data_IF_937026774209
#
_entry.id   IF_937026774209
#
_cell.length_a   1.000
_cell.length_b   1.000
_cell.length_c   1.000
_cell.angle_alpha   90.00
_cell.angle_beta   90.00
_cell.angle_gamma   90.00
#
_symmetry.space_group_name_H-M   'P 1'
#
loop_
_entity.id
_entity.type
_entity.pdbx_description
1 polymer ?
#
# COMPACT_ATOMS: atom_id res chain seq x y z
N UNK A 1 -11.72 2.95 -4.82
CA UNK A 1 -12.37 1.78 -3.88
C UNK A 1 -12.38 2.31 -2.33
N UNK A 2 -14.04 2.16 -1.61
CA UNK A 2 -14.04 2.14 -0.47
C UNK A 2 -12.70 2.22 0.65
N UNK A 3 -11.86 0.81 1.01
CA UNK A 3 -11.00 0.78 1.53
C UNK A 3 -9.66 1.56 1.00
N UNK A 4 -9.22 1.48 0.00
CA UNK A 4 -7.87 2.68 -0.37
C UNK A 4 -8.76 4.37 0.04
N UNK A 5 -10.68 4.71 -0.39
CA UNK A 5 -10.67 6.31 0.81
C UNK A 5 -10.25 5.68 1.91
N UNK A 6 -10.60 5.06 2.93
CA UNK A 6 -9.94 5.14 4.09
C UNK A 6 -8.44 5.33 4.19
N UNK A 7 -7.41 4.17 2.97
CA UNK A 7 -6.16 4.32 3.80
C UNK A 7 -6.01 5.75 3.36
N UNK A 8 -6.29 6.33 1.90
CA UNK A 8 -5.81 7.87 2.00
C UNK A 8 -6.29 9.15 3.17
N UNK A 9 -7.46 8.89 3.65
CA UNK A 9 -7.80 9.48 4.31
C UNK A 9 -6.96 9.43 6.15
N UNK A 10 -6.69 8.44 6.08
CA UNK A 10 -5.77 7.82 7.34
C UNK A 10 -4.39 8.30 6.93
N UNK A 11 -3.83 8.48 6.06
CA UNK A 11 -2.67 8.84 5.75
C UNK A 11 -2.54 10.62 5.49
N UNK A 12 -3.75 10.99 4.98
CA UNK A 12 -4.27 12.58 5.35
C UNK A 12 -4.14 12.90 6.44
N UNK A 13 -4.38 12.25 7.40
CA UNK A 13 -4.18 13.00 9.09
C UNK A 13 -2.63 12.66 9.47
N UNK A 14 -2.13 11.28 8.89
CA UNK A 14 -1.23 11.19 9.34
C UNK A 14 0.18 12.19 9.02
N UNK A 15 0.12 12.69 7.85
CA UNK A 15 0.84 13.76 7.07
C UNK A 15 0.28 14.99 7.83
N UNK A 16 -0.66 15.39 8.19
CA UNK A 16 -1.05 16.94 8.99
C UNK A 16 -0.76 16.85 10.30
N UNK A 17 -0.45 15.63 10.52
CA UNK A 17 0.44 15.81 12.17
C UNK A 17 1.71 15.57 12.09
N UNK A 18 2.30 14.83 11.11
CA UNK A 18 3.95 14.53 11.49
C UNK A 18 4.42 16.05 10.31
N UNK A 19 3.42 17.08 9.66
CA UNK A 19 4.12 18.23 8.94
C UNK A 19 4.20 19.52 10.57
N UNK A 20 3.44 19.07 11.14
CA UNK A 20 3.46 20.09 12.58
C UNK A 20 4.28 19.66 13.59
N UNK A 21 3.99 18.53 13.87
CA UNK A 21 4.93 17.59 14.77
C UNK A 21 5.91 16.51 14.43
N UNK A 22 6.78 16.50 14.21
CA UNK A 22 7.76 15.14 13.53
C UNK A 22 7.55 13.80 14.75
N UNK A 23 7.51 14.30 15.83
CA UNK A 23 7.06 13.02 16.72
C UNK A 23 6.39 12.50 16.90
N UNK A 24 4.97 12.44 16.29
CA UNK A 24 3.84 12.35 16.71
C UNK A 24 3.36 10.72 16.55
N UNK A 25 3.24 10.50 17.36
CA UNK A 25 2.68 8.94 17.42
C UNK A 25 1.40 8.74 16.45
N UNK A 26 1.03 8.40 15.71
CA UNK A 26 -0.20 7.84 15.13
C UNK A 26 -0.76 6.83 14.31
N UNK A 27 -1.86 6.12 15.43
CA UNK A 27 -2.37 4.73 14.85
C UNK A 27 -4.01 5.24 15.06
N UNK A 28 -4.19 5.69 13.02
CA UNK A 28 -5.27 6.15 12.58
C UNK A 28 -6.11 5.64 11.59
N UNK A 29 -7.09 5.16 12.01
CA UNK A 29 -7.90 4.16 11.27
C UNK A 29 -9.01 4.55 11.05
N UNK A 30 -9.84 4.78 9.78
CA UNK A 30 -10.67 5.27 9.32
C UNK A 30 -11.83 3.89 8.54
N UNK A 31 -13.25 4.02 8.66
CA UNK A 31 -14.19 3.32 7.83
C UNK A 31 -15.15 4.17 7.19
N UNK A 32 -15.60 3.96 6.27
CA UNK A 32 -16.46 4.38 5.35
C UNK A 32 -17.79 3.80 4.88
N UNK A 33 -18.92 4.04 4.90
CA UNK A 33 -20.55 3.52 4.34
C UNK A 33 -20.81 4.68 3.64
N UNK A 34 -22.28 4.64 3.52
CA UNK A 34 -22.86 5.35 2.47
C UNK A 34 -23.14 6.65 3.48
N UNK A 35 -22.68 7.65 3.61
CA UNK A 35 -22.74 9.84 3.61
C UNK A 35 -22.19 9.11 4.95
N UNK A 36 -21.39 8.78 5.23
CA UNK A 36 -20.77 8.78 6.92
C UNK A 36 -19.12 8.25 6.39
N UNK A 37 -18.35 8.87 6.99
CA UNK A 37 -16.79 8.49 7.71
C UNK A 37 -16.76 8.74 9.06
N UNK A 38 -16.13 7.21 9.74
CA UNK A 38 -15.85 7.60 11.12
C UNK A 38 -14.12 7.16 11.33
N UNK A 39 -13.36 7.86 11.62
CA UNK A 39 -11.87 8.64 12.10
C UNK A 39 -12.34 7.81 13.37
N UNK A 40 -11.17 6.99 13.78
CA UNK A 40 -10.86 6.19 14.87
C UNK A 40 -9.19 6.10 15.06
N UNK A 41 -8.88 5.68 16.21
CA UNK A 41 -7.42 4.99 16.76
C UNK A 41 -7.09 6.39 17.80
N UNK A 42 -5.73 6.21 17.98
CA UNK A 42 -4.85 6.85 19.09
C UNK A 42 -3.80 7.28 18.01
N UNK A 43 -3.79 9.03 18.68
CA UNK A 43 -2.86 10.06 18.25
C UNK A 43 -2.67 10.63 19.17
N UNK A 44 -1.05 10.72 20.18
CA UNK A 44 -0.27 11.74 20.87
C UNK A 44 0.76 12.64 20.24
N UNK A 45 0.35 13.79 19.51
CA UNK A 45 0.93 14.57 18.96
C UNK A 45 0.92 16.60 19.73
N UNK A 46 1.73 16.89 19.30
CA UNK A 46 1.18 18.60 19.55
C UNK A 46 0.40 19.23 18.41
N UNK A 47 0.62 18.56 17.32
CA UNK A 47 -0.23 19.23 16.18
C UNK A 47 -1.79 19.57 16.63
N UNK A 48 -1.95 20.51 16.18
CA UNK A 48 -3.47 20.92 15.93
C UNK A 48 -4.22 20.96 14.51
N UNK A 49 -5.10 19.92 14.39
CA UNK A 49 -5.37 19.76 12.96
C UNK A 49 -6.85 19.86 12.91
N UNK A 50 -7.56 19.91 11.83
CA UNK A 50 -9.30 19.94 11.49
C UNK A 50 -9.08 18.43 10.75
N UNK A 51 -9.68 17.37 11.83
CA UNK A 51 -9.90 16.06 10.88
C UNK A 51 -11.36 16.22 10.20
N UNK A 52 -12.33 16.44 10.31
CA UNK A 52 -13.11 16.77 9.46
C UNK A 52 -13.05 17.48 7.94
N UNK A 53 -12.13 18.37 8.02
CA UNK A 53 -11.49 19.50 7.09
C UNK A 53 -10.96 18.57 6.01
N UNK A 54 -9.54 17.58 6.56
CA UNK A 54 -9.12 17.07 6.35
C UNK A 54 -9.67 15.69 5.38
N UNK A 55 -10.56 15.04 5.94
CA UNK A 55 -11.47 13.86 5.61
C UNK A 55 -12.25 14.47 4.17
N UNK A 56 -12.71 15.87 4.09
CA UNK A 56 -13.84 16.18 3.22
C UNK A 56 -12.83 16.82 2.10
N UNK A 57 -11.86 17.28 2.25
CA UNK A 57 -10.79 17.61 1.22
C UNK A 57 -10.31 16.11 0.45
N UNK A 58 -9.55 15.31 1.23
CA UNK A 58 -9.09 13.76 0.84
C UNK A 58 -10.41 13.49 -0.10
N UNK A 59 -11.62 13.24 0.63
CA UNK A 59 -13.04 12.77 -0.38
C UNK A 59 -13.23 13.61 -1.38
N UNK A 60 -12.79 14.68 -1.08
CA UNK A 60 -13.30 15.92 -2.90
C UNK A 60 -11.96 15.83 -3.57
N UNK A 61 -10.83 15.69 -3.65
CA UNK A 61 -9.48 15.55 -4.24
C UNK A 61 -9.95 14.07 -4.77
N UNK A 62 -10.31 12.95 -4.40
CA UNK A 62 -10.40 11.27 -5.13
C UNK A 62 -11.28 11.43 -6.35
N UNK A 63 -12.36 12.56 -5.86
CA UNK A 63 -13.67 13.11 -7.05
C UNK A 63 -14.97 12.34 -6.90
N UNK A 64 -15.41 12.49 -4.86
CA UNK A 64 -16.55 12.49 -4.78
C UNK A 64 -17.21 13.84 -4.25
N UNK A 65 -17.65 14.34 -4.96
CA UNK A 65 -18.21 15.95 -4.59
C UNK A 65 -19.36 16.04 -5.08
N UNK A 66 -20.21 14.75 -5.22
CA UNK A 66 -22.02 14.85 -5.43
C UNK A 66 -22.46 13.26 -5.22
N UNK A 67 -23.40 13.45 -4.56
CA UNK A 67 -24.45 12.48 -3.97
C UNK A 67 -24.94 11.46 -5.06
N UNK A 68 -24.54 11.80 -6.28
CA UNK A 68 -24.91 11.05 -7.81
C UNK A 68 -23.80 9.95 -8.08
N UNK A 69 -23.06 10.44 -7.19
CA UNK A 69 -21.31 9.48 -7.18
C UNK A 69 -20.87 8.25 -6.86
N UNK A 70 -22.00 8.83 -5.76
CA UNK A 70 -22.14 7.32 -4.67
C UNK A 70 -21.80 7.81 -3.56
N UNK A 71 -20.95 9.07 -3.29
CA UNK A 71 -20.52 9.56 -1.75
C UNK A 71 -19.95 11.23 -2.32
N UNK A 72 -20.27 11.91 -1.27
CA UNK A 72 -20.25 13.52 -1.16
C UNK A 72 -19.15 13.99 0.32
N UNK A 73 -18.33 14.38 -0.41
CA UNK A 73 -17.29 15.09 0.46
C UNK A 73 -17.95 16.48 1.30
N UNK A 74 -18.70 16.67 0.47
CA UNK A 74 -19.54 18.36 1.37
C UNK A 74 -19.98 18.13 2.08
N UNK A 75 -21.34 16.73 2.05
CA UNK A 75 -22.37 16.76 2.94
C UNK A 75 -22.30 15.02 3.43
N UNK A 76 -21.24 14.54 3.63
CA UNK A 76 -21.33 13.21 4.38
C UNK A 76 -20.97 13.56 6.11
N UNK A 77 -21.55 12.55 6.93
CA UNK A 77 -21.39 12.35 8.08
C UNK A 77 -19.95 12.56 8.56
N UNK A 78 -19.44 13.39 9.40
CA UNK A 78 -17.73 13.05 9.61
C UNK A 78 -17.84 12.79 11.16
N UNK A 79 -17.74 11.39 11.66
CA UNK A 79 -17.44 11.15 12.62
C UNK A 79 -15.94 11.13 13.74
N UNK A 80 -15.15 11.63 14.75
CA UNK A 80 -13.79 11.32 15.05
C UNK A 80 -14.55 10.92 16.70
N UNK A 81 -13.44 9.40 16.44
CA UNK A 81 -13.22 8.71 17.62
C UNK A 81 -11.97 8.62 17.97
N UNK A 82 -10.83 9.79 18.69
CA UNK A 82 -9.52 9.24 18.46
C UNK A 82 -9.40 9.44 20.39
N UNK A 83 -8.19 8.52 20.70
CA UNK A 83 -7.72 8.75 21.85
C UNK A 83 -6.46 8.81 22.13
N UNK A 84 -5.89 9.36 23.09
CA UNK A 84 -4.28 9.63 23.21
C UNK A 84 -4.03 7.97 23.28
N UNK A 85 -2.85 7.69 23.09
CA UNK A 85 -1.77 6.29 22.92
C UNK A 85 -1.94 5.84 24.38
N UNK A 86 -2.15 4.77 24.94
CA UNK A 86 -2.47 4.04 26.31
C UNK A 86 -0.44 4.22 27.04
N UNK A 87 -0.25 4.71 28.10
CA UNK A 87 0.63 4.71 28.97
C UNK A 87 1.91 3.51 29.24
N UNK A 88 1.55 2.56 28.84
CA UNK A 88 1.56 0.91 28.94
C UNK A 88 2.11 0.76 27.71
N UNK A 89 1.40 1.27 26.26
CA UNK A 89 2.07 0.96 24.83
C UNK A 89 3.12 1.62 24.90
N UNK A 90 3.86 3.24 25.43
CA UNK A 90 4.66 4.04 25.14
C UNK A 90 5.94 3.21 25.97
N UNK A 91 5.76 3.33 27.24
CA UNK A 91 7.09 2.47 27.72
C UNK A 91 7.83 1.90 27.19
N UNK A 92 7.75 0.78 26.43
CA UNK A 92 7.85 -0.13 25.70
C UNK A 92 8.91 1.00 24.23
N UNK A 93 8.46 1.32 23.68
CA UNK A 93 8.59 1.94 22.36
C UNK A 93 9.62 3.28 22.67
N UNK A 94 9.50 4.09 23.39
CA UNK A 94 10.33 5.07 23.97
C UNK A 94 11.62 4.71 25.11
N UNK A 95 11.87 3.53 25.58
CA UNK A 95 13.22 3.06 25.96
C UNK A 95 12.58 1.51 25.98
N UNK A 96 13.92 1.37 24.91
CA UNK A 96 14.12 -0.51 24.70
C UNK A 96 14.20 -1.12 25.59
N UNK A 97 14.68 -2.31 25.47
CA UNK A 97 15.22 -3.31 26.28
C UNK A 97 17.05 -3.09 26.51
N UNK A 98 17.61 -3.18 25.07
CA UNK A 98 18.67 -2.67 25.32
C UNK A 98 19.49 -1.42 26.40
N UNK A 99 18.46 -0.12 26.07
CA UNK A 99 18.76 0.75 26.74
C UNK A 99 18.45 0.82 28.63
N UNK A 100 17.38 -0.26 28.64
CA UNK A 100 17.44 -0.10 30.44
C UNK A 100 18.69 -1.42 30.59
N UNK A 101 18.90 -2.22 29.72
CA UNK A 101 20.17 -3.18 30.27
C UNK A 101 21.55 -2.37 30.35
N UNK A 102 21.48 -1.02 29.78
CA UNK A 102 22.59 0.07 29.99
C UNK A 102 23.53 -0.30 28.64
N UNK A 103 23.05 -0.06 27.28
CA UNK A 103 23.15 -0.20 26.01
C UNK A 103 22.84 1.37 25.17
N UNK A 104 24.03 2.25 25.52
CA UNK A 104 23.60 3.87 25.44
C UNK A 104 23.84 4.04 23.72
N UNK A 105 23.78 2.91 23.12
CA UNK A 105 23.68 3.52 21.50
C UNK A 105 22.65 4.22 21.18
N UNK A 106 23.03 5.32 20.39
CA UNK A 106 21.51 5.93 19.76
C UNK A 106 20.66 5.93 19.53
N UNK A 107 20.63 4.59 18.42
CA UNK A 107 19.99 3.80 17.65
C UNK A 107 19.44 2.79 18.29
N UNK A 108 19.27 2.37 19.65
CA UNK A 108 18.73 1.58 20.48
C UNK A 108 17.67 2.42 21.49
N UNK A 109 17.80 3.39 21.16
CA UNK A 109 16.87 4.31 22.21
C UNK A 109 15.26 3.75 22.08
N UNK A 110 14.67 3.65 20.36
CA UNK A 110 13.30 3.14 20.78
C UNK A 110 13.29 1.41 20.41
N UNK A 111 12.44 1.16 21.22
CA UNK A 111 12.06 -0.32 20.58
C UNK A 111 11.22 -0.67 20.08
N UNK A 112 10.89 -1.60 18.82
CA UNK A 112 9.95 -1.63 18.25
C UNK A 112 8.27 -1.61 18.78
N UNK A 113 7.73 -0.93 17.81
CA UNK A 113 6.40 -0.51 18.21
C UNK A 113 5.46 -1.53 18.95
N UNK A 114 5.47 -2.97 17.91
CA UNK A 114 4.65 -4.02 18.08
C UNK A 114 5.73 -5.58 18.01
N UNK A 115 5.34 -6.29 18.44
CA UNK A 115 5.73 -7.86 17.55
C UNK A 115 5.27 -8.18 16.63
N UNK A 116 6.15 -8.88 15.23
CA UNK A 116 5.28 -9.28 14.32
C UNK A 116 6.57 -9.81 13.46
N UNK A 117 6.08 -10.48 11.87
CA UNK A 117 6.77 -10.42 11.07
C UNK A 117 6.59 -9.27 9.87
N UNK A 118 7.76 -8.88 8.95
CA UNK A 118 7.18 -8.03 7.81
C UNK A 118 8.03 -8.45 6.64
N UNK A 119 7.55 -8.22 5.42
CA UNK A 119 8.44 -9.01 4.45
C UNK A 119 8.59 -7.53 3.21
N UNK A 120 9.87 -7.67 2.89
CA UNK A 120 10.12 -6.93 1.63
C UNK A 120 10.61 -7.97 0.16
N UNK A 121 10.14 -7.57 -1.09
CA UNK A 121 10.30 -8.32 -2.33
C UNK A 121 10.78 -7.36 -2.65
N UNK A 122 11.83 -8.11 -4.02
CA UNK A 122 12.14 -7.51 -5.26
C UNK A 122 13.03 -9.17 -6.39
N UNK A 123 12.51 -8.28 -7.64
CA UNK A 123 12.89 -9.07 -8.54
C UNK A 123 13.09 -8.22 -9.89
N UNK A 124 13.88 -8.70 -11.23
CA UNK A 124 14.09 -7.97 -12.17
C UNK A 124 13.15 -8.04 -12.90
N UNK A 125 12.06 -8.27 -13.11
CA UNK A 125 10.94 -8.67 -13.89
C UNK A 125 10.65 -7.23 -14.93
N UNK A 126 11.06 -6.11 -13.58
CA UNK A 126 10.90 -4.93 -14.41
C UNK A 126 11.56 -3.51 -13.60
N UNK A 127 11.22 -2.52 -14.69
CA UNK A 127 12.71 -1.55 -14.44
C UNK A 127 12.39 -1.47 -12.83
N UNK A 128 11.64 -1.20 -12.05
CA UNK A 128 11.28 -0.24 -10.52
C UNK A 128 11.68 -1.94 -9.66
N UNK A 129 12.02 -3.22 -10.16
CA UNK A 129 12.35 -4.55 -9.51
C UNK A 129 10.69 -5.05 -9.07
N UNK A 130 9.72 -4.69 -9.30
CA UNK A 130 8.49 -5.54 -8.82
C UNK A 130 8.16 -6.44 -9.68
N UNK A 131 7.41 -7.44 -9.25
CA UNK A 131 6.89 -8.59 -9.98
C UNK A 131 5.77 -7.82 -10.79
N UNK A 132 6.00 -8.10 -12.26
CA UNK A 132 5.25 -7.77 -13.14
C UNK A 132 3.87 -7.62 -13.01
N UNK A 133 2.78 -8.53 -12.86
CA UNK A 133 1.39 -8.64 -12.51
C UNK A 133 1.12 -7.25 -11.62
N UNK A 134 1.53 -7.15 -10.82
CA UNK A 134 0.77 -6.13 -9.77
C UNK A 134 1.71 -4.57 -10.45
N UNK A 135 2.79 -4.65 -11.05
CA UNK A 135 3.47 -3.39 -11.17
C UNK A 135 2.70 -2.81 -12.63
N UNK A 136 1.71 -3.98 -13.29
CA UNK A 136 1.03 -3.54 -14.58
C UNK A 136 -0.63 -3.08 -14.48
N UNK A 137 -0.79 -3.87 -13.34
CA UNK A 137 -2.11 -3.70 -12.38
C UNK A 137 -1.92 -2.06 -11.71
N UNK A 138 -0.87 -1.44 -11.54
CA UNK A 138 -1.16 -0.90 -10.72
C UNK A 138 -0.57 0.90 -11.69
N UNK A 139 -0.20 0.66 -12.58
CA UNK A 139 0.34 1.34 -13.35
C UNK A 139 -1.42 1.79 -14.60
N UNK A 140 -2.47 0.64 -14.81
CA UNK A 140 -3.49 0.78 -15.36
C UNK A 140 -4.55 0.87 -14.37
N UNK A 141 -4.33 0.97 -12.89
CA UNK A 141 -4.97 1.87 -12.13
C UNK A 141 -4.71 3.57 -12.07
N UNK A 142 -3.50 3.56 -12.37
CA UNK A 142 -3.06 4.75 -12.45
C UNK A 142 -3.49 5.75 -13.71
N UNK A 143 -3.61 5.23 -14.60
CA UNK A 143 -3.98 5.57 -15.97
C UNK A 143 -5.01 5.88 -16.07
N UNK A 144 -6.53 4.91 -15.52
CA UNK A 144 -7.67 4.68 -15.14
C UNK A 144 -7.64 6.08 -14.76
N UNK A 145 -7.32 6.60 -13.50
CA UNK A 145 -8.03 8.02 -12.67
C UNK A 145 -7.16 8.79 -13.50
N UNK A 146 -6.23 8.97 -14.08
CA UNK A 146 -5.95 9.79 -15.28
C UNK A 146 -6.89 10.36 -16.20
N UNK A 147 -7.37 9.19 -16.83
CA UNK A 147 -8.16 9.28 -17.85
C UNK A 147 -9.92 10.31 -17.65
N UNK A 148 -9.94 9.95 -16.38
CA UNK A 148 -11.14 10.91 -15.44
C UNK A 148 -10.67 11.86 -15.42
N UNK A 149 -9.68 12.00 -14.45
CA UNK A 149 -9.15 13.56 -13.83
C UNK A 149 -9.08 14.49 -15.14
N UNK A 150 -8.50 14.14 -16.19
CA UNK A 150 -8.07 15.15 -17.25
C UNK A 150 -8.84 15.23 -18.04
N UNK A 151 -9.93 14.80 -17.83
CA UNK A 151 -11.27 14.56 -18.95
C UNK A 151 -11.73 13.97 -20.42
N UNK A 152 -10.60 12.94 -20.70
CA UNK A 152 -10.64 12.30 -21.71
C UNK A 152 -11.49 11.40 -21.46
N UNK A 153 -11.72 10.58 -20.02
CA UNK A 153 -13.11 10.06 -20.30
C UNK A 153 -13.99 10.34 -18.86
N UNK A 154 -15.24 11.67 -18.54
CA UNK A 154 -15.31 12.10 -17.95
C UNK A 154 -16.49 11.75 -17.39
N UNK A 155 -17.05 10.46 -17.71
CA UNK A 155 -18.45 9.68 -17.45
C UNK A 155 -17.87 9.17 -16.71
N UNK A 156 -16.12 8.37 -16.18
CA UNK A 156 -15.93 7.26 -15.61
C UNK A 156 -16.07 8.60 -13.37
N UNK A 157 -16.07 7.49 -12.79
CA UNK A 157 -16.19 7.53 -11.77
C UNK A 157 -15.16 6.95 -10.54
N UNK A 158 -15.02 7.21 -9.66
CA UNK A 158 -13.80 7.02 -8.43
C UNK A 158 -13.45 5.63 -8.54
N UNK A 159 -14.83 4.54 -8.30
CA UNK A 159 -14.30 3.25 -7.98
C UNK A 159 -13.87 2.50 -8.94
N UNK A 160 -12.78 1.63 -9.16
CA UNK A 160 -11.99 1.10 -9.87
C UNK A 160 -11.03 0.00 -9.35
N UNK A 161 -10.62 -1.14 -9.91
CA UNK A 161 -10.31 -2.40 -9.73
C UNK A 161 -9.51 -2.85 -10.99
N UNK A 162 -8.19 -3.07 -10.84
CA UNK A 162 -7.32 -3.23 -11.79
C UNK A 162 -6.64 -4.91 -11.74
N UNK A 163 -6.75 -5.51 -12.53
CA UNK A 163 -6.13 -7.52 -12.41
C UNK A 163 -5.15 -7.38 -13.69
N UNK A 164 -4.04 -8.38 -13.36
CA UNK A 164 -3.57 -8.74 -14.57
C UNK A 164 -2.67 -10.07 -14.45
N UNK A 165 -2.72 -11.05 -15.13
CA UNK A 165 -2.30 -12.60 -15.17
C UNK A 165 -1.45 -12.51 -16.43
N UNK A 166 -0.31 -12.86 -15.71
CA UNK A 166 0.96 -13.33 -16.30
C UNK A 166 1.15 -14.38 -16.37
N UNK A 167 1.59 -15.08 -17.83
CA UNK A 167 2.22 -16.58 -17.80
C UNK A 167 3.20 -16.18 -17.87
N UNK A 168 4.48 -17.64 -16.93
CA UNK A 168 5.81 -17.72 -16.91
C UNK A 168 6.04 -19.20 -17.37
N UNK A 169 7.06 -19.12 -17.82
CA UNK A 169 7.59 -20.33 -18.24
C UNK A 169 8.03 -21.32 -17.47
N UNK A 170 8.61 -21.95 -17.03
CA UNK A 170 9.61 -23.58 -16.17
C UNK A 170 10.44 -22.84 -14.92
N UNK A 171 10.86 -22.07 -15.94
CA UNK A 171 12.42 -20.94 -15.09
C UNK A 171 11.57 -19.41 -14.55
N UNK A 172 10.53 -19.43 -15.03
CA UNK A 172 9.67 -18.37 -14.14
C UNK A 172 10.05 -16.86 -14.26
N UNK A 173 9.85 -16.91 -15.55
CA UNK A 173 10.35 -15.66 -16.82
C UNK A 173 8.92 -15.20 -17.56
N UNK A 174 8.40 -13.81 -17.26
CA UNK A 174 7.51 -13.52 -17.97
C UNK A 174 7.01 -13.85 -19.36
N UNK A 175 6.47 -14.59 -19.77
CA UNK A 175 6.54 -14.81 -21.34
C UNK A 175 5.39 -13.74 -22.20
N UNK A 176 3.98 -14.20 -21.38
CA UNK A 176 3.07 -12.97 -21.54
C UNK A 176 2.06 -12.66 -21.03
N UNK A 177 0.87 -11.56 -20.75
CA UNK A 177 -0.18 -11.53 -20.48
C UNK A 177 -1.18 -12.27 -20.66
N UNK A 178 -1.80 -13.53 -19.97
CA UNK A 178 -2.89 -13.88 -20.20
C UNK A 178 -4.40 -13.39 -20.15
N UNK A 179 -4.70 -12.37 -18.86
CA UNK A 179 -5.85 -11.86 -19.20
C UNK A 179 -5.45 -10.41 -17.84
N UNK A 180 -6.46 -9.74 -18.71
CA UNK A 180 -6.97 -7.95 -18.56
C UNK A 180 -7.98 -7.78 -17.32
N UNK A 181 -8.28 -7.69 -16.53
CA UNK A 181 -9.63 -7.07 -15.69
C UNK A 181 -9.35 -5.51 -15.56
N UNK A 182 -9.81 -4.70 -15.76
CA UNK A 182 -10.61 -3.34 -15.71
C UNK A 182 -11.68 -2.94 -15.57
N UNK A 183 -12.33 -3.26 -13.88
CA UNK A 183 -13.22 -2.90 -13.35
C UNK A 183 -13.35 -1.03 -13.07
N UNK A 184 -14.35 -0.72 -13.72
CA UNK A 184 -15.11 1.30 -13.52
C UNK A 184 -16.09 1.74 -12.96
N UNK A 185 -16.35 2.56 -12.75
CA UNK A 185 -17.43 2.76 -12.20
C UNK A 185 -17.85 4.05 -13.05
N UNK A 186 -19.01 4.02 -13.46
CA UNK A 186 -19.43 4.99 -14.69
C UNK A 186 -21.00 5.77 -14.56
N UNK A 187 -21.00 6.60 -14.83
CA UNK A 187 -22.28 7.32 -15.02
C UNK A 187 -23.43 6.49 -15.76
N UNK A 188 -24.78 6.57 -15.47
CA UNK A 188 -25.43 6.14 -16.02
C UNK A 188 -25.77 6.41 -17.45
N UNK A 189 -25.52 7.22 -18.03
CA UNK A 189 -25.87 7.27 -19.06
C UNK A 189 -25.05 7.09 -20.35
N UNK A 190 -23.72 6.28 -20.29
CA UNK A 190 -22.79 5.59 -21.37
C UNK A 190 -23.30 4.24 -21.54
N UNK A 191 -23.16 3.68 -22.53
CA UNK A 191 -23.55 2.37 -23.04
C UNK A 191 -22.02 1.45 -22.53
N UNK A 192 -22.30 0.63 -22.81
CA UNK A 192 -21.38 -0.68 -22.10
C UNK A 192 -20.39 -0.92 -22.94
N UNK A 193 -20.91 -0.62 -24.17
CA UNK A 193 -19.95 -1.06 -25.52
C UNK A 193 -18.92 0.56 -25.79
N UNK A 194 -19.36 1.31 -24.94
CA UNK A 194 -18.08 2.81 -25.36
C UNK A 194 -17.66 2.75 -24.47
N UNK A 195 -18.00 2.23 -23.15
CA UNK A 195 -16.70 2.33 -22.29
C UNK A 195 -15.71 0.63 -22.40
N UNK A 196 -15.86 0.23 -22.40
CA UNK A 196 -15.05 -1.63 -23.10
C UNK A 196 -14.18 -0.59 -24.37
N UNK A 197 -14.64 0.05 -25.09
CA UNK A 197 -13.72 0.32 -26.29
C UNK A 197 -12.68 1.58 -25.95
N UNK A 198 -13.33 2.51 -25.01
CA UNK A 198 -12.83 3.99 -24.06
C UNK A 198 -11.70 3.10 -23.56
N UNK A 199 -11.30 2.77 -22.50
CA UNK A 199 -10.73 1.26 -21.50
C UNK A 199 -10.04 1.02 -21.92
N UNK A 200 -10.31 0.03 -22.80
CA UNK A 200 -9.31 -0.60 -24.21
C UNK A 200 -8.24 0.55 -24.87
N UNK A 201 -8.94 1.45 -25.63
CA UNK A 201 -7.91 2.63 -26.25
C UNK A 201 -7.08 3.27 -25.36
N UNK A 202 -7.95 3.92 -24.51
CA UNK A 202 -7.10 4.58 -23.21
C UNK A 202 -6.80 4.37 -22.31
N UNK A 203 -6.52 3.16 -21.50
CA UNK A 203 -6.26 2.88 -20.62
C UNK A 203 -5.01 1.18 -20.68
N UNK A 204 -6.05 0.64 -21.50
CA UNK A 204 -5.11 -0.75 -21.63
C UNK A 204 -3.91 -0.53 -22.47
N UNK A 205 -3.87 -0.09 -23.76
CA UNK A 205 -3.16 -0.01 -25.02
C UNK A 205 -1.65 1.07 -24.21
N UNK A 206 -2.24 2.15 -23.98
CA UNK A 206 -1.08 2.66 -23.27
C UNK A 206 -0.31 2.13 -22.66
N UNK A 207 -0.73 1.42 -21.53
CA UNK A 207 0.20 1.17 -20.63
C UNK A 207 0.81 -0.89 -20.91
N UNK A 208 -0.11 -1.52 -21.59
CA UNK A 208 0.61 -2.61 -21.67
C UNK A 208 1.86 -2.84 -23.05
N UNK A 209 2.71 -3.48 -22.93
CA UNK A 209 3.53 -3.46 -23.82
C UNK A 209 2.68 -4.14 -25.04
N UNK A 210 2.81 -4.56 -26.35
CA UNK A 210 2.18 -4.69 -27.49
C UNK A 210 2.64 -6.35 -27.55
N UNK A 211 4.51 -6.33 -26.84
CA UNK A 211 5.03 -7.57 -27.26
C UNK A 211 4.76 -8.89 -25.97
N UNK A 212 3.61 -8.64 -25.14
CA UNK A 212 3.36 -9.33 -24.15
C UNK A 212 1.51 -9.36 -24.53
N UNK A 213 1.41 -9.19 -25.51
CA UNK A 213 -0.21 -9.25 -25.36
C UNK A 213 -0.26 -10.33 -26.74
N UNK A 214 -1.14 -10.99 -27.12
CA UNK A 214 -1.45 -11.60 -28.35
C UNK A 214 -2.98 -12.26 -28.46
N UNK A 215 -3.19 -13.06 -29.57
CA UNK A 215 -4.56 -13.20 -29.41
C UNK A 215 -5.30 -13.52 -28.70
N UNK A 216 -4.71 -14.77 -28.34
CA UNK A 216 -5.21 -15.59 -27.10
C UNK A 216 -5.24 -14.68 -25.59
N UNK A 217 -4.82 -13.45 -25.53
CA UNK A 217 -4.90 -12.30 -24.27
C UNK A 217 -6.11 -11.84 -24.09
N UNK A 218 -6.82 -12.52 -23.06
CA UNK A 218 -8.40 -12.26 -22.46
C UNK A 218 -8.13 -10.20 -22.07
N UNK A 219 -9.20 -9.96 -22.09
CA UNK A 219 -9.66 -8.75 -21.69
C UNK A 219 -10.85 -8.58 -21.23
N UNK A 220 -11.26 -8.40 -20.20
CA UNK A 220 -12.67 -8.02 -19.21
C UNK A 220 -12.35 -6.60 -19.18
N UNK A 221 -13.18 -5.88 -19.52
CA UNK A 221 -14.22 -4.73 -19.07
C UNK A 221 -15.13 -4.20 -18.73
N UNK A 222 -15.42 -4.23 -17.35
CA UNK A 222 -17.01 -4.32 -16.20
C UNK A 222 -17.77 -5.72 -17.15
N UNK A 223 -16.88 -6.80 -16.84
CA UNK A 223 -17.53 -7.96 -17.06
C UNK A 223 -18.73 -8.39 -16.11
N UNK A 224 -19.63 -7.56 -15.35
CA UNK A 224 -20.66 -7.95 -14.49
C UNK A 224 -21.62 -6.94 -15.35
N UNK A 225 -21.25 -6.45 -16.36
CA UNK A 225 -22.09 -4.87 -17.25
C UNK A 225 -22.19 -3.58 -15.88
N UNK A 226 -23.38 -3.03 -15.90
CA UNK A 226 -23.56 -1.81 -15.06
C UNK A 226 -22.46 -1.56 -13.95
N UNK A 227 -21.74 -0.97 -13.85
CA UNK A 227 -21.02 0.05 -12.68
C UNK A 227 -21.46 0.92 -12.15
N UNK A 228 -22.89 1.23 -12.12
CA UNK A 228 -23.07 2.81 -11.91
C UNK A 228 -23.33 3.31 -10.12
N UNK A 229 -23.56 2.36 -9.15
CA UNK A 229 -23.88 2.57 -8.05
C UNK A 229 -22.27 2.17 -7.69
N UNK A 230 -21.25 2.45 -6.88
CA UNK A 230 -20.16 2.03 -6.33
C UNK A 230 -19.36 2.73 -5.22
N UNK A 231 -18.12 3.16 -4.53
CA UNK A 231 -18.03 3.59 -3.83
C UNK A 231 -18.33 3.42 -2.49
N UNK A 232 -18.60 4.07 -1.74
CA UNK A 232 -19.43 3.58 -0.31
C UNK A 232 -20.87 3.79 -0.13
N UNK A 233 -21.24 4.18 -1.41
CA UNK A 233 -23.04 3.31 -1.40
C UNK A 233 -23.08 2.07 -1.75
N UNK A 234 -21.70 1.49 -2.52
CA UNK A 234 -22.14 0.14 -2.76
C UNK A 234 -21.16 -0.86 -2.01
N UNK A 235 -20.44 -0.28 -1.26
CA UNK A 235 -19.34 -1.33 -0.18
C UNK A 235 -19.05 -0.49 0.47
N UNK A 236 -19.00 -0.65 1.58
CA UNK A 236 -17.95 -0.47 2.97
C UNK A 236 -16.51 -0.44 2.69
N UNK A 237 -15.92 0.79 3.35
CA UNK A 237 -14.57 0.55 3.54
C UNK A 237 -13.85 0.52 4.97
N UNK A 238 -12.54 0.28 5.23
CA UNK A 238 -11.64 0.22 6.19
C UNK A 238 -10.26 0.19 5.91
N UNK A 239 -9.50 1.84 6.51
CA UNK A 239 -8.13 1.53 6.34
C UNK A 239 -7.89 -0.10 6.70
N UNK A 240 -6.49 -0.82 5.91
CA UNK A 240 -5.69 -1.89 5.65
C UNK A 240 -6.19 -3.41 5.32
N UNK A 241 -7.60 -2.90 4.56
CA UNK A 241 -8.06 -3.61 3.84
C UNK A 241 -8.05 -4.45 2.28
N UNK A 242 -6.85 -3.40 2.06
CA UNK A 242 -5.89 -3.75 0.54
C UNK A 242 -4.43 -4.40 1.03
N UNK A 243 -4.00 -4.45 1.53
CA UNK A 243 -2.10 -4.72 1.97
C UNK A 243 -1.62 -5.68 1.30
N UNK A 244 -2.28 -6.40 0.47
CA UNK A 244 -1.66 -6.98 -0.62
C UNK A 244 -2.04 -6.49 -2.09
N UNK A 245 -2.87 -5.48 -1.82
CA UNK A 245 -2.51 -4.28 -3.18
C UNK A 245 -1.74 -3.75 -3.02
N UNK A 246 -1.11 -3.06 -2.07
CA UNK A 246 -0.21 -2.36 -1.12
C UNK A 246 1.49 -2.34 -1.10
N UNK A 247 1.40 -4.02 -1.61
CA UNK A 247 2.64 -4.59 -1.56
C UNK A 247 2.78 -5.21 -2.72
N UNK A 248 2.82 -7.09 -3.04
CA UNK A 248 3.57 -7.30 -4.30
C UNK A 248 1.94 -8.27 -4.99
N UNK A 249 1.17 -8.28 -4.51
CA UNK A 249 -0.55 -8.81 -5.70
C UNK A 249 -0.12 -9.87 -5.14
N UNK A 250 -0.02 -10.27 -4.23
CA UNK A 250 0.98 -11.85 -3.80
C UNK A 250 1.57 -12.77 -4.09
N UNK A 251 2.17 -12.19 -4.32
CA UNK A 251 3.58 -12.92 -5.49
C UNK A 251 4.71 -13.24 -4.04
N UNK A 252 5.05 -12.48 -2.94
CA UNK A 252 5.77 -12.43 -1.87
C UNK A 252 4.50 -12.71 -1.15
N UNK A 253 5.11 -13.33 0.08
CA UNK A 253 4.33 -13.13 1.26
C UNK A 253 4.32 -11.93 2.05
N UNK A 254 3.53 -11.99 2.88
CA UNK A 254 3.20 -10.73 3.98
C UNK A 254 3.16 -10.97 5.08
N UNK A 255 3.61 -10.21 6.08
CA UNK A 255 3.03 -10.34 7.51
C UNK A 255 1.77 -10.19 8.37
N UNK A 256 0.77 -9.43 7.75
CA UNK A 256 -0.36 -8.85 8.24
C UNK A 256 -0.59 -7.52 8.40
N UNK A 257 0.64 -6.91 8.74
CA UNK A 257 0.37 -5.60 9.08
C UNK A 257 -0.08 -4.53 8.22
N UNK A 258 -1.31 -3.60 8.09
CA UNK A 258 -1.15 -2.21 7.77
C UNK A 258 -0.36 -0.98 7.54
N UNK A 259 -0.24 -0.16 6.53
CA UNK A 259 0.27 0.66 6.14
C UNK A 259 -0.37 1.84 6.82
N UNK A 260 -0.85 2.08 6.18
CA UNK A 260 -1.78 3.26 6.05
C UNK A 260 -2.18 3.82 8.01
N UNK A 261 -2.02 5.26 8.01
CA UNK A 261 -2.49 5.79 9.20
C UNK A 261 -1.38 5.25 10.31
N UNK A 262 -0.23 5.15 10.09
CA UNK A 262 0.69 4.64 10.89
C UNK A 262 2.12 5.23 10.80
N UNK A 263 2.32 6.10 12.15
CA UNK A 263 3.73 7.20 12.31
C UNK A 263 5.25 5.75 11.95
N UNK A 264 6.31 6.41 11.27
CA UNK A 264 7.55 5.59 11.45
C UNK A 264 7.75 4.64 12.50
N UNK A 265 7.36 4.44 13.74
CA UNK A 265 7.54 3.90 15.06
C UNK A 265 6.84 2.60 15.10
N UNK A 266 5.74 2.32 14.10
CA UNK A 266 5.02 1.35 13.76
C UNK A 266 5.81 0.00 12.75
N UNK A 267 6.46 -0.54 13.40
CA UNK A 267 7.43 -1.37 12.34
C UNK A 267 6.53 -2.50 11.34
N UNK A 268 5.30 -2.65 11.39
CA UNK A 268 4.41 -3.16 10.35
C UNK A 268 4.69 -1.98 8.89
N UNK A 269 5.11 -1.06 9.40
CA UNK A 269 5.05 0.22 7.85
C UNK A 269 6.65 0.09 7.91
N UNK A 270 7.44 0.84 8.59
CA UNK A 270 8.96 1.53 8.63
C UNK A 270 9.71 0.08 8.17
N UNK A 271 9.14 -1.36 8.92
CA UNK A 271 10.05 -2.77 8.44
C UNK A 271 10.35 -3.55 7.45
N UNK A 272 8.62 -2.90 6.66
CA UNK A 272 8.23 -3.65 5.60
C UNK A 272 9.17 -2.85 4.61
N UNK A 273 9.14 -1.40 4.63
CA UNK A 273 9.90 -0.91 3.54
C UNK A 273 11.09 -0.72 3.89
N UNK A 274 11.61 -0.68 5.22
CA UNK A 274 13.39 -1.46 4.94
C UNK A 274 13.36 -2.71 4.85
N UNK A 275 12.80 -4.02 4.54
CA UNK A 275 12.82 -4.91 4.15
C UNK A 275 12.72 -5.00 2.53
N UNK A 276 11.50 -4.25 1.99
CA UNK A 276 11.90 -3.72 0.26
C UNK A 276 12.95 -3.35 0.07
N UNK A 277 13.84 -2.06 0.87
CA UNK A 277 15.18 -1.27 0.14
C UNK A 277 16.01 -2.64 0.35
N UNK A 278 16.10 -3.29 1.48
CA UNK A 278 17.12 -4.35 1.46
C UNK A 278 17.16 -5.46 0.02
N UNK A 279 16.36 -6.15 -0.18
CA UNK A 279 15.53 -6.93 -0.95
C UNK A 279 15.82 -5.96 -2.62
N UNK A 280 15.74 -4.95 -2.70
CA UNK A 280 15.70 -4.22 -3.55
C UNK A 280 17.42 -4.07 -4.53
N UNK A 281 18.12 -3.53 -2.92
CA UNK A 281 19.64 -3.48 -3.26
C UNK A 281 20.17 -4.54 -3.18
N UNK A 282 19.94 -5.88 -3.25
CA UNK A 282 20.29 -7.39 -3.19
C UNK A 282 19.94 -7.66 -5.05
N UNK A 283 18.69 -7.38 -5.42
CA UNK A 283 18.61 -7.58 -7.20
C UNK A 283 19.31 -6.66 -7.85
N UNK A 284 19.24 -5.63 -7.69
CA UNK A 284 19.71 -4.33 -8.33
C UNK A 284 21.29 -4.23 -8.05
N UNK A 285 22.09 -5.25 -6.90
CA UNK A 285 23.29 -5.63 -7.19
C UNK A 285 23.86 -6.33 -7.77
N UNK A 286 22.86 -7.16 -8.50
CA UNK A 286 23.12 -8.39 -9.55
C UNK A 286 23.46 -9.99 -8.56
N UNK A 287 23.10 -9.92 -6.93
CA UNK A 287 23.35 -10.58 -5.82
C UNK A 287 22.05 -11.61 -6.75
N UNK A 288 21.03 -11.61 -6.68
CA UNK A 288 19.72 -12.79 -6.89
C UNK A 288 18.94 -11.63 -8.04
N UNK A 289 18.43 -12.84 -9.17
CA UNK A 289 17.09 -12.49 -9.54
C UNK A 289 15.55 -11.60 -8.89
N UNK A 290 15.60 -12.58 -7.87
CA UNK A 290 14.38 -12.66 -6.54
C UNK A 290 14.95 -12.64 -5.93
N UNK A 291 14.20 -11.84 -4.28
CA UNK A 291 14.88 -11.97 -3.00
C UNK A 291 13.66 -11.14 -2.29
N UNK A 292 13.42 -12.20 -1.37
CA UNK A 292 12.49 -11.70 -0.06
C UNK A 292 13.26 -11.65 1.12
N UNK A 293 13.00 -10.74 1.57
CA UNK A 293 13.75 -10.26 3.25
C UNK A 293 12.32 -10.66 4.22
N UNK A 294 12.34 -11.36 5.27
CA UNK A 294 11.68 -11.66 6.40
C UNK A 294 12.29 -10.87 7.55
N UNK A 295 11.63 -9.91 8.43
CA UNK A 295 12.34 -9.47 9.48
C UNK A 295 11.06 -9.51 10.64
N UNK A 296 11.52 -10.30 11.54
CA UNK A 296 11.09 -9.86 13.11
C UNK A 296 11.29 -9.09 13.87
N UNK A 297 10.19 -8.94 14.65
CA UNK A 297 10.67 -7.55 15.88
C UNK A 297 10.07 -8.49 17.39
N UNK A 298 10.04 -8.39 18.22
CA UNK A 298 9.77 -8.04 19.63
C UNK A 298 9.56 -7.17 20.32
N UNK A 299 7.99 -6.43 20.81
CA UNK A 299 7.83 -5.27 21.01
C UNK A 299 8.82 -5.01 22.63
N UNK A 300 9.00 -4.09 22.16
CA UNK A 300 9.95 -2.81 23.23
C UNK A 300 11.61 -3.31 23.36
N UNK A 301 11.95 -4.35 22.26
CA UNK A 301 13.22 -4.50 21.46
C UNK A 301 13.75 -3.89 20.08
N UNK A 302 14.69 -3.44 20.52
CA UNK A 302 15.55 -2.92 19.40
C UNK A 302 15.62 -3.61 18.11
N UNK A 303 17.23 -4.14 18.51
CA UNK A 303 17.46 -5.40 17.46
C UNK A 303 16.20 -5.75 16.73
N UNK A 304 16.13 -6.87 15.42
CA UNK A 304 15.58 -7.56 15.12
C UNK A 304 15.74 -9.36 15.64
N UNK A 305 14.92 -9.85 15.71
CA UNK A 305 14.55 -11.25 16.81
C UNK A 305 14.90 -12.03 15.72
N UNK A 306 15.07 -11.91 13.99
CA UNK A 306 15.12 -12.40 13.19
C UNK A 306 14.90 -12.04 11.75
N UNK A 307 16.25 -11.96 11.18
CA UNK A 307 16.45 -11.92 9.72
C UNK A 307 16.48 -12.82 8.69
N UNK A 308 15.83 -12.84 7.62
CA UNK A 308 16.41 -14.04 6.74
C UNK A 308 15.72 -13.95 5.47
N UNK A 309 16.61 -14.84 4.59
CA UNK A 309 16.70 -14.55 3.18
C UNK A 309 16.57 -15.29 2.48
N UNK A 310 15.69 -15.10 1.03
CA UNK A 310 14.97 -16.43 0.26
C UNK A 310 15.35 -15.46 -0.86
N UNK A 311 16.42 -16.46 -1.92
CA UNK A 311 16.55 -15.71 -3.26
C UNK A 311 16.22 -16.92 -4.03
N UNK A 312 14.85 -17.57 -4.00
CA UNK A 312 14.11 -18.80 -4.82
C UNK A 312 15.31 -19.44 -5.34
N UNK A 313 16.48 -19.44 -4.95
CA UNK A 313 17.90 -20.51 -6.17
C UNK A 313 18.28 -19.86 -7.17
N UNK A 314 17.68 -18.29 -7.21
CA UNK A 314 18.37 -17.12 -7.78
C UNK A 314 20.16 -16.23 -6.95
N UNK A 315 20.37 -16.99 -5.68
CA UNK A 315 21.32 -15.77 -5.16
C UNK A 315 22.84 -16.73 -6.01
N UNK A 316 23.61 -15.75 -6.18
CA UNK A 316 24.76 -16.15 -6.49
C UNK A 316 25.78 -16.69 -5.29
N UNK A 317 25.46 -15.83 -4.09
CA UNK A 317 25.80 -16.41 -3.19
C UNK A 317 25.14 -17.15 -2.31
N UNK A 318 25.05 -17.82 -1.29
CA UNK A 318 24.14 -18.64 -0.15
C UNK A 318 23.20 -17.74 0.51
N UNK A 319 21.88 -17.81 0.73
CA UNK A 319 20.87 -17.33 1.23
C UNK A 319 21.57 -17.10 3.07
N UNK A 320 22.09 -17.78 3.29
CA UNK A 320 22.73 -17.77 4.72
C UNK A 320 23.91 -16.67 4.81
N UNK A 321 24.82 -16.27 3.38
CA UNK A 321 25.65 -15.81 3.33
C UNK A 321 25.23 -14.23 3.44
N UNK A 322 23.95 -14.27 2.10
CA UNK A 322 23.45 -13.14 2.39
C UNK A 322 23.00 -12.27 3.48
N UNK A 323 22.35 -13.42 4.04
CA UNK A 323 21.95 -12.74 5.37
C UNK A 323 22.95 -12.23 6.35
N UNK A 324 23.99 -12.51 6.58
CA UNK A 324 25.20 -11.56 6.74
C UNK A 324 25.44 -10.87 6.44
N UNK A 325 25.48 -10.47 5.38
CA UNK A 325 25.71 -9.60 4.65
C UNK A 325 24.90 -8.35 5.00
N UNK A 326 23.35 -8.71 4.87
CA UNK A 326 22.37 -8.15 5.35
C UNK A 326 22.63 -7.65 6.46
N UNK A 327 23.15 -8.02 7.95
CA UNK A 327 23.41 -7.77 8.76
C UNK A 327 24.54 -6.55 9.17
N UNK A 328 25.10 -7.13 8.61
CA UNK A 328 26.62 -5.71 8.79
C UNK A 328 26.53 -4.70 7.74
N UNK A 329 25.48 -4.52 6.35
CA UNK A 329 25.52 -3.42 6.00
C UNK A 329 23.96 -2.22 6.17
N UNK A 330 23.11 -3.27 6.93
CA UNK A 330 21.96 -2.15 7.10
C UNK A 330 21.94 -2.66 8.58
N UNK A 331 21.32 -1.34 9.18
CA UNK A 331 20.60 -1.07 10.49
C UNK A 331 19.00 -1.50 10.64
N UNK A 332 18.77 -2.36 10.87
CA UNK A 332 17.44 -2.92 10.58
C UNK A 332 16.92 -2.31 12.17
N UNK A 333 17.28 -1.62 13.41
CA UNK A 333 16.38 -1.26 14.25
C UNK A 333 15.72 0.10 14.05
N UNK A 334 14.08 0.53 14.38
CA UNK A 334 13.66 1.28 14.31
C UNK A 334 13.79 2.24 14.29
N UNK A 335 14.83 3.12 15.21
CA UNK A 335 15.36 4.32 15.02
C UNK A 335 16.20 4.48 14.26
N UNK A 336 17.27 3.48 13.50
CA UNK A 336 17.89 3.91 12.34
C UNK A 336 17.49 3.82 11.05
N UNK A 337 16.20 3.03 10.62
CA UNK A 337 15.30 2.87 9.81
C UNK A 337 14.81 4.44 9.46
N UNK A 338 13.84 5.54 11.06
CA UNK A 338 13.48 6.36 10.61
C UNK A 338 14.29 7.63 10.88
#
# INVERSE_FOLDING_TARGET
HPDKICDKISDSILDAMLSQDPMSRVACETTVTTGQVLVMGEITSKAQVNIPEIVRNTILEIGYDESAKGFDGNTCTVLVALDKQSSDSALGVDNSMEIKEGNDDFYNLNGAGDQGMMFGFACDETPELMPMPISMANKLAVQLTKVRKDGTLPYLRADGKTQVTVEYDDDRNPVRIDAIVVSSQHSADVELTQIREDIKKNVIEPIVPANLVDENTKIFVNPTGRFVIGGPMGDSGLTGRKIIVDTYGGYSRHGGGAFSGKDPTKVDRSAAYAARYVAKNIVAAGLAKKCEIQLAYAIGVAKPVSVMVDTFGTGVLKDSELGDIVNEVFDLRPAAII
#
